data_IF_778187313988
#
_entry.id   IF_778187313988
#
_cell.length_a   1.000
_cell.length_b   1.000
_cell.length_c   1.000
_cell.angle_alpha   90.00
_cell.angle_beta   90.00
_cell.angle_gamma   90.00
#
_symmetry.space_group_name_H-M   'P 1'
#
loop_
_entity.id
_entity.type
_entity.pdbx_description
1 polymer ?
#
# COMPACT_ATOMS: atom_id res chain seq x y z
N UNK A 1 31.45 17.69 -40.47
CA UNK A 1 32.41 17.55 -39.06
C UNK A 1 31.68 17.30 -38.35
N UNK A 2 31.62 17.10 -37.60
CA UNK A 2 31.77 15.40 -37.20
C UNK A 2 30.58 15.04 -36.12
N UNK A 3 29.34 14.59 -36.42
CA UNK A 3 28.27 14.06 -35.76
C UNK A 3 28.21 12.43 -35.23
N UNK A 4 29.35 12.05 -34.35
CA UNK A 4 29.05 10.71 -33.54
C UNK A 4 29.32 10.54 -32.36
N UNK A 5 28.55 10.72 -31.53
CA UNK A 5 28.26 10.19 -29.98
C UNK A 5 26.35 9.43 -30.17
N UNK A 6 26.57 8.63 -30.12
CA UNK A 6 25.17 7.62 -29.78
C UNK A 6 25.75 6.35 -29.77
N UNK A 7 26.14 6.10 -28.45
CA UNK A 7 26.56 4.68 -27.86
C UNK A 7 26.19 5.11 -26.58
N UNK A 8 25.36 4.82 -25.75
CA UNK A 8 25.34 4.00 -24.44
C UNK A 8 24.00 4.55 -23.68
N UNK A 9 23.13 3.43 -24.61
CA UNK A 9 21.26 3.28 -23.97
C UNK A 9 21.44 1.84 -24.09
N UNK A 10 22.61 0.88 -23.07
CA UNK A 10 21.91 -0.32 -23.93
C UNK A 10 22.08 -1.34 -22.65
N UNK A 11 22.71 -0.57 -21.21
CA UNK A 11 23.01 -1.35 -20.17
C UNK A 11 22.06 -0.75 -18.82
N UNK A 12 20.85 -0.95 -18.95
CA UNK A 12 19.63 -0.98 -18.27
C UNK A 12 19.12 -2.31 -17.71
N UNK A 13 19.30 -2.61 -16.54
CA UNK A 13 18.85 -3.73 -16.13
C UNK A 13 17.31 -4.35 -16.18
N UNK A 14 16.81 -5.11 -16.63
CA UNK A 14 16.04 -5.72 -17.11
C UNK A 14 14.89 -5.50 -16.03
N UNK A 15 14.09 -4.44 -15.99
CA UNK A 15 13.11 -4.59 -14.76
C UNK A 15 12.21 -5.83 -14.72
N UNK A 16 12.03 -7.07 -15.18
CA UNK A 16 11.53 -8.20 -14.94
C UNK A 16 12.36 -8.85 -14.23
N UNK A 17 13.78 -8.62 -14.39
CA UNK A 17 14.35 -10.08 -13.54
C UNK A 17 14.29 -9.18 -11.82
N UNK A 18 14.41 -7.67 -11.28
CA UNK A 18 14.23 -7.19 -10.09
C UNK A 18 13.17 -7.51 -9.44
N UNK A 19 11.72 -7.42 -10.15
CA UNK A 19 10.55 -7.75 -10.06
C UNK A 19 10.59 -9.51 -9.72
N UNK A 20 11.05 -10.24 -10.45
CA UNK A 20 11.11 -11.72 -10.20
C UNK A 20 12.07 -12.07 -8.83
N UNK A 21 12.80 -11.12 -8.46
CA UNK A 21 13.83 -11.51 -7.09
C UNK A 21 13.02 -11.10 -6.13
N UNK A 22 12.36 -9.81 -5.86
CA UNK A 22 11.09 -9.48 -4.53
C UNK A 22 9.81 -10.49 -4.61
N UNK A 23 9.51 -11.05 -5.92
CA UNK A 23 8.74 -12.25 -6.05
C UNK A 23 9.03 -13.54 -5.25
N UNK A 24 10.26 -13.72 -5.23
CA UNK A 24 11.13 -14.95 -4.88
C UNK A 24 11.20 -14.98 -3.35
N UNK A 25 11.59 -13.77 -2.95
CA UNK A 25 11.13 -13.76 -1.68
C UNK A 25 10.16 -13.58 -0.69
N UNK A 26 9.18 -13.68 -1.73
CA UNK A 26 7.49 -13.82 -0.94
C UNK A 26 6.77 -15.23 -1.32
N UNK A 27 7.81 -15.97 -1.69
CA UNK A 27 6.96 -17.35 -1.65
C UNK A 27 7.94 -18.58 -0.77
N UNK A 28 9.11 -18.22 0.02
CA UNK A 28 9.67 -18.74 0.70
C UNK A 28 9.15 -19.22 2.17
N UNK A 29 7.91 -18.45 2.33
CA UNK A 29 7.87 -18.65 4.09
C UNK A 29 6.39 -19.05 4.09
N UNK A 30 6.42 -20.23 2.89
CA UNK A 30 4.85 -20.84 2.74
C UNK A 30 4.98 -22.42 3.14
N UNK A 31 5.50 -22.36 4.52
CA UNK A 31 5.34 -23.84 5.49
C UNK A 31 4.01 -23.71 5.81
N UNK A 32 3.39 -25.19 5.27
CA UNK A 32 2.30 -25.19 5.83
C UNK A 32 2.34 -25.97 7.57
N UNK A 33 2.06 -25.43 8.50
CA UNK A 33 2.23 -25.94 10.09
C UNK A 33 0.77 -26.02 10.24
N UNK A 34 0.70 -27.35 10.85
CA UNK A 34 -0.41 -27.79 11.72
C UNK A 34 -1.03 -27.25 12.79
N UNK A 35 -2.14 -27.04 12.85
CA UNK A 35 -2.84 -26.37 14.07
C UNK A 35 -3.27 -27.47 16.01
N UNK A 36 -2.33 -26.97 16.01
CA UNK A 36 -2.72 -27.30 17.30
C UNK A 36 -3.00 -26.28 18.29
N UNK A 37 -4.98 -26.26 18.78
CA UNK A 37 -5.30 -24.94 19.66
C UNK A 37 -3.78 -25.46 21.00
N UNK A 38 -3.54 -24.07 21.32
CA UNK A 38 -2.92 -23.63 22.78
C UNK A 38 -3.11 -22.35 22.47
N UNK A 39 -3.38 -21.79 23.78
CA UNK A 39 -3.69 -20.29 24.36
C UNK A 39 -2.29 -19.63 24.46
N UNK A 40 -1.86 -18.76 23.67
CA UNK A 40 -1.12 -18.09 23.37
C UNK A 40 -1.56 -16.65 23.58
N UNK A 41 -0.93 -16.05 24.82
CA UNK A 41 -0.98 -14.68 25.07
C UNK A 41 0.87 -14.68 24.40
N UNK A 42 0.30 -13.86 23.24
CA UNK A 42 2.08 -14.69 21.85
C UNK A 42 1.87 -13.50 21.24
N UNK A 43 3.27 -13.20 20.70
CA UNK A 43 3.72 -12.48 19.54
C UNK A 43 3.92 -13.04 18.38
N UNK A 44 2.99 -12.13 17.44
CA UNK A 44 3.06 -12.61 15.92
C UNK A 44 4.22 -13.56 15.91
N UNK A 45 4.44 -14.98 15.57
CA UNK A 45 5.64 -15.63 15.17
C UNK A 45 6.41 -15.15 13.92
N UNK A 46 5.66 -14.46 13.29
CA UNK A 46 6.14 -14.49 11.81
C UNK A 46 6.98 -12.48 11.74
N UNK A 47 6.78 -11.99 12.33
CA UNK A 47 7.43 -10.17 12.41
C UNK A 47 8.62 -9.86 13.70
N UNK A 48 8.35 -10.54 14.16
CA UNK A 48 9.96 -10.57 15.25
C UNK A 48 9.85 -9.51 16.36
N UNK A 49 8.55 -8.52 16.03
CA UNK A 49 8.43 -7.23 16.53
C UNK A 49 7.59 -7.23 18.06
N UNK A 50 8.20 -7.18 18.95
CA UNK A 50 7.19 -7.21 20.06
C UNK A 50 6.18 -6.03 20.33
N UNK A 51 5.98 -5.69 19.66
CA UNK A 51 4.92 -4.68 19.05
C UNK A 51 3.21 -5.34 18.80
N UNK A 52 4.04 -6.30 17.77
CA UNK A 52 2.61 -7.12 17.29
C UNK A 52 1.50 -7.35 17.87
N UNK A 53 0.29 -7.12 18.13
CA UNK A 53 -0.45 -8.24 18.88
C UNK A 53 -1.29 -8.68 18.05
N UNK A 54 -1.72 -9.84 17.79
CA UNK A 54 -2.25 -10.54 17.28
C UNK A 54 -3.90 -10.19 17.48
N UNK A 55 -4.67 -9.62 16.51
CA UNK A 55 -6.09 -9.25 16.96
C UNK A 55 -7.10 -10.30 17.60
N UNK A 56 -7.73 -9.76 18.74
CA UNK A 56 -9.04 -10.66 19.44
C UNK A 56 -10.01 -10.44 18.67
N UNK A 57 -10.82 -11.64 18.74
CA UNK A 57 -11.78 -11.56 17.81
C UNK A 57 -12.89 -10.90 18.72
N UNK A 58 -13.57 -10.40 17.82
CA UNK A 58 -14.59 -8.99 18.31
C UNK A 58 -15.59 -9.43 18.15
N UNK A 59 -17.13 -9.32 19.68
CA UNK A 59 -18.32 -9.82 19.28
C UNK A 59 -18.90 -10.11 18.61
N UNK A 60 -19.60 -11.19 18.03
CA UNK A 60 -20.24 -10.78 16.72
C UNK A 60 -19.67 -10.67 15.01
N UNK A 61 -18.31 -10.59 15.35
CA UNK A 61 -17.58 -10.86 13.78
C UNK A 61 -17.93 -12.36 13.46
N UNK A 62 -18.10 -12.35 12.08
CA UNK A 62 -17.42 -13.84 11.06
C UNK A 62 -16.44 -14.23 11.58
N UNK A 63 -16.35 -15.40 11.27
CA UNK A 63 -15.02 -16.13 11.24
C UNK A 63 -13.86 -15.90 9.96
N UNK A 64 -14.63 -15.81 8.85
CA UNK A 64 -13.87 -15.06 7.66
C UNK A 64 -13.30 -13.55 7.63
N UNK A 65 -14.67 -12.23 8.55
CA UNK A 65 -14.16 -11.03 8.70
C UNK A 65 -13.01 -11.04 9.51
N UNK A 66 -12.84 -12.20 10.46
CA UNK A 66 -11.48 -12.29 11.66
C UNK A 66 -10.38 -13.04 10.74
N UNK A 67 -10.70 -13.43 10.10
CA UNK A 67 -9.08 -13.97 9.32
C UNK A 67 -8.46 -13.19 8.56
N UNK A 68 -10.05 -12.24 7.75
CA UNK A 68 -9.12 -11.40 6.92
C UNK A 68 -8.75 -10.40 7.56
N UNK A 69 -8.94 -9.74 8.68
CA UNK A 69 -8.53 -8.68 9.66
C UNK A 69 -7.04 -9.22 10.28
N UNK A 70 -7.24 -10.69 10.13
CA UNK A 70 -5.68 -11.26 10.78
C UNK A 70 -4.72 -11.10 9.38
N UNK A 71 -4.84 -11.57 8.65
CA UNK A 71 -4.13 -11.25 7.55
C UNK A 71 -3.37 -9.85 7.23
N UNK A 72 -4.65 -9.03 7.30
CA UNK A 72 -3.84 -7.55 7.59
C UNK A 72 -3.22 -6.67 8.43
N UNK A 73 -3.81 -7.14 9.59
CA UNK A 73 -2.79 -6.98 10.52
C UNK A 73 -1.33 -7.65 10.30
N UNK A 74 -0.78 -8.70 9.99
CA UNK A 74 -0.21 -9.29 9.51
C UNK A 74 0.87 -8.93 8.45
N UNK A 75 0.11 -8.26 7.35
CA UNK A 75 1.01 -7.59 6.27
C UNK A 75 1.41 -6.49 7.11
N UNK A 76 0.64 -5.48 7.81
CA UNK A 76 0.62 -4.42 8.05
C UNK A 76 1.58 -3.85 9.31
N UNK A 77 2.29 -5.36 10.42
CA UNK A 77 2.94 -5.18 11.38
C UNK A 77 4.10 -5.18 10.48
N UNK A 78 4.49 -5.19 8.86
CA UNK A 78 6.14 -5.03 8.35
C UNK A 78 6.25 -3.64 7.86
N UNK A 79 5.20 -3.15 8.76
CA UNK A 79 5.04 -1.25 8.30
C UNK A 79 5.40 -0.83 9.40
N UNK A 80 6.16 -0.05 10.15
CA UNK A 80 6.89 0.31 11.28
C UNK A 80 6.07 1.74 11.93
N UNK A 81 5.33 2.57 10.82
CA UNK A 81 4.71 3.81 10.75
C UNK A 81 3.86 3.53 9.92
N UNK A 82 2.47 4.11 10.50
CA UNK A 82 1.39 4.12 8.95
C UNK A 82 0.88 5.44 9.86
N UNK A 83 1.29 6.38 9.14
CA UNK A 83 0.40 8.21 8.90
C UNK A 83 -0.21 8.24 7.89
N UNK A 84 -1.80 8.31 8.98
CA UNK A 84 -3.14 8.85 8.09
C UNK A 84 -2.76 10.31 7.72
N UNK A 85 -2.95 10.70 6.42
CA UNK A 85 -2.87 12.43 6.26
C UNK A 85 -4.71 12.60 5.72
N UNK A 86 -5.78 13.58 6.36
CA UNK A 86 -6.81 13.58 6.67
C UNK A 86 -7.37 14.60 6.77
N UNK A 87 -8.22 15.65 6.02
CA UNK A 87 -9.37 17.02 6.26
C UNK A 87 -10.34 16.55 6.04
N UNK A 88 -11.27 17.93 7.26
CA UNK A 88 -12.42 17.65 6.93
C UNK A 88 -13.07 18.37 5.79
N UNK A 89 -12.06 19.48 4.94
CA UNK A 89 -12.73 19.95 3.76
C UNK A 89 -11.46 19.82 2.79
N UNK A 90 -12.44 19.68 0.98
CA UNK A 90 -11.29 19.55 -0.09
C UNK A 90 -10.75 21.17 0.10
N UNK A 91 -9.50 20.72 -1.07
CA UNK A 91 -8.94 22.05 -1.45
C UNK A 91 -8.33 22.74 -0.42
N UNK A 92 -7.89 21.97 0.49
CA UNK A 92 -6.51 22.30 1.76
C UNK A 92 -5.23 22.06 2.12
N UNK A 93 -5.06 21.31 0.86
CA UNK A 93 -3.68 21.07 0.57
C UNK A 93 -3.49 19.89 0.93
N UNK A 94 -4.38 18.44 1.70
CA UNK A 94 -4.18 17.66 2.32
C UNK A 94 -3.04 16.81 1.39
N UNK A 95 -3.51 16.39 0.35
CA UNK A 95 -2.64 15.34 -0.77
C UNK A 95 -1.26 15.93 -1.00
N UNK A 96 -1.00 17.45 -0.86
CA UNK A 96 0.02 18.38 -1.08
C UNK A 96 1.31 17.69 0.57
N UNK A 97 0.42 17.88 1.07
CA UNK A 97 1.10 17.51 2.96
C UNK A 97 1.81 16.15 2.37
N UNK A 98 0.81 15.35 2.10
CA UNK A 98 0.73 13.79 2.07
C UNK A 98 2.27 13.33 1.28
N UNK A 99 2.49 14.12 -0.52
CA UNK A 99 3.30 13.44 -0.81
C UNK A 99 4.49 13.88 -0.58
N UNK A 100 4.64 15.76 -0.10
CA UNK A 100 5.61 16.45 0.42
C UNK A 100 6.18 15.27 1.76
N UNK A 101 5.66 14.92 2.27
CA UNK A 101 5.98 13.97 3.67
C UNK A 101 6.60 13.02 3.25
N UNK A 102 6.40 11.68 2.34
CA UNK A 102 6.74 10.92 1.77
C UNK A 102 7.95 11.42 0.82
N UNK A 103 8.08 12.32 0.01
CA UNK A 103 9.27 12.35 -0.60
C UNK A 103 10.03 12.84 0.75
N UNK A 104 10.19 13.55 1.79
CA UNK A 104 11.06 14.45 2.59
C UNK A 104 11.75 12.94 3.22
N UNK A 105 10.67 11.77 3.23
CA UNK A 105 11.32 10.45 4.44
C UNK A 105 12.26 10.06 3.87
N UNK A 106 11.39 9.77 1.97
CA UNK A 106 12.18 9.28 0.78
C UNK A 106 13.76 9.48 0.82
N UNK A 107 14.00 11.12 1.04
CA UNK A 107 15.52 11.80 0.68
C UNK A 107 15.68 11.33 2.22
N UNK A 108 15.13 11.29 3.23
CA UNK A 108 16.07 11.10 4.74
C UNK A 108 16.57 9.77 4.59
N UNK A 109 16.35 8.51 3.38
CA UNK A 109 16.80 7.11 3.59
C UNK A 109 15.76 6.70 4.00
N UNK A 110 14.50 6.56 4.12
CA UNK A 110 14.16 5.71 4.67
C UNK A 110 12.99 5.09 3.59
N UNK A 111 12.60 3.22 3.49
CA UNK A 111 11.67 2.89 3.35
C UNK A 111 10.52 3.57 3.42
N UNK A 112 10.08 3.81 2.52
CA UNK A 112 8.31 4.36 2.20
C UNK A 112 7.17 4.24 1.10
N UNK A 113 6.08 4.16 2.01
CA UNK A 113 5.18 3.55 1.21
C UNK A 113 4.16 5.25 0.91
N UNK A 114 3.82 5.49 0.11
CA UNK A 114 2.78 6.07 -0.45
C UNK A 114 1.40 5.48 -0.99
N UNK A 115 0.24 5.61 -0.22
CA UNK A 115 -1.18 5.38 -0.75
C UNK A 115 -2.29 6.49 -0.65
N UNK A 116 -2.00 6.23 -2.04
CA UNK A 116 -3.86 7.47 -2.54
C UNK A 116 -4.98 6.61 -2.38
N UNK A 117 -5.84 6.98 -1.56
CA UNK A 117 -7.07 6.43 -1.89
C UNK A 117 -8.50 7.60 -1.61
N UNK A 118 -8.00 8.73 -2.21
CA UNK A 118 -8.90 9.65 -2.57
C UNK A 118 -9.18 9.44 -4.11
N UNK A 119 -10.79 8.28 -4.24
CA UNK A 119 -11.26 8.05 -5.74
C UNK A 119 -11.60 9.23 -6.21
N UNK A 120 -12.19 10.55 -6.05
CA UNK A 120 -13.01 11.85 -6.10
C UNK A 120 -11.91 12.49 -6.89
N UNK A 121 -10.81 12.64 -6.46
CA UNK A 121 -9.58 13.41 -7.27
C UNK A 121 -7.67 12.84 -7.18
N UNK A 122 -7.81 11.67 -7.33
CA UNK A 122 -6.83 11.26 -7.45
C UNK A 122 -5.14 11.97 -7.85
N UNK A 123 -5.12 12.84 -6.81
CA UNK A 123 -4.05 13.90 -7.54
C UNK A 123 -2.51 13.45 -7.17
N UNK A 124 -2.52 12.29 -6.54
CA UNK A 124 -0.62 11.71 -6.31
C UNK A 124 -0.20 11.27 -7.43
N UNK A 125 -1.14 10.76 -8.75
CA UNK A 125 0.05 10.12 -9.48
C UNK A 125 0.13 11.71 -10.59
N UNK A 126 -0.39 12.46 -10.50
CA UNK A 126 -0.52 13.79 -11.09
C UNK A 126 0.64 14.73 -10.73
N UNK A 127 0.73 14.97 -9.27
CA UNK A 127 1.95 15.84 -8.56
C UNK A 127 3.23 14.52 -8.52
N UNK A 128 3.02 13.83 -8.82
CA UNK A 128 4.90 13.20 -9.11
C UNK A 128 4.81 12.59 -10.38
N UNK A 129 4.11 13.21 -11.62
CA UNK A 129 4.57 12.88 -12.81
C UNK A 129 4.41 11.69 -13.06
N UNK A 130 3.72 10.39 -12.55
CA UNK A 130 3.51 9.29 -12.50
C UNK A 130 2.17 9.01 -13.46
N UNK A 131 1.53 10.14 -14.14
CA UNK A 131 0.45 9.69 -15.16
C UNK A 131 0.25 8.53 -15.58
N UNK A 132 1.21 8.06 -16.87
CA UNK A 132 1.57 7.18 -17.49
C UNK A 132 1.87 5.93 -16.95
N UNK A 133 1.63 5.94 -15.57
CA UNK A 133 2.17 4.59 -14.92
C UNK A 133 0.98 3.79 -15.05
N UNK A 134 1.75 2.04 -14.53
CA UNK A 134 -0.19 1.54 -14.64
C UNK A 134 0.32 0.47 -13.96
N UNK A 135 -0.68 0.24 -12.74
CA UNK A 135 -0.16 -0.99 -11.47
C UNK A 135 -0.17 -2.34 -12.55
N UNK A 136 0.61 -3.05 -12.03
CA UNK A 136 0.06 -4.59 -12.41
C UNK A 136 -0.06 -5.68 -11.27
N UNK A 137 -0.82 -6.48 -11.61
CA UNK A 137 -1.16 -7.74 -10.78
C UNK A 137 -0.25 -8.90 -11.64
N UNK A 138 0.50 -9.18 -10.42
CA UNK A 138 1.54 -10.69 -10.69
C UNK A 138 0.66 -11.67 -9.78
N UNK A 139 0.29 -12.67 -10.09
CA UNK A 139 -0.16 -14.04 -9.49
C UNK A 139 -0.63 -13.23 -8.05
N UNK A 140 -1.80 -12.19 -8.17
CA UNK A 140 -2.50 -11.90 -6.90
C UNK A 140 -1.60 -10.42 -6.24
N UNK A 141 -0.61 -10.53 -6.48
CA UNK A 141 0.29 -8.99 -6.03
C UNK A 141 0.33 -7.60 -6.45
N UNK A 142 -0.22 -7.08 -5.82
CA UNK A 142 0.11 -5.63 -6.56
C UNK A 142 1.16 -4.99 -6.70
N UNK A 143 1.50 -4.68 -7.48
CA UNK A 143 2.65 -3.94 -7.45
C UNK A 143 2.55 -2.96 -7.60
N UNK A 144 3.50 -1.55 -6.39
CA UNK A 144 3.52 -0.53 -6.43
C UNK A 144 4.43 0.07 -7.66
N UNK A 145 4.33 1.15 -8.06
CA UNK A 145 4.83 1.79 -9.20
C UNK A 145 5.91 2.68 -8.03
N UNK A 146 7.55 2.24 -8.76
CA UNK A 146 8.39 2.80 -7.75
C UNK A 146 9.26 4.13 -8.57
N UNK A 147 8.90 5.09 -7.42
CA UNK A 147 9.94 6.46 -7.86
C UNK A 147 11.28 6.36 -7.04
N UNK A 148 12.45 6.28 -6.98
CA UNK A 148 13.45 5.92 -6.39
C UNK A 148 13.32 4.76 -5.67
N UNK A 149 13.50 5.05 -4.09
CA UNK A 149 13.20 4.07 -3.04
C UNK A 149 11.50 4.39 -2.25
N UNK A 150 10.73 4.96 -3.16
CA UNK A 150 9.44 5.14 -2.70
C UNK A 150 8.59 4.30 -3.58
N UNK A 151 7.33 3.66 -2.94
CA UNK A 151 6.53 2.61 -3.60
C UNK A 151 5.06 3.44 -3.49
N UNK A 152 4.38 3.28 -4.41
CA UNK A 152 3.36 4.41 -4.87
C UNK A 152 2.54 3.36 -4.73
N UNK A 153 1.15 3.21 -4.29
CA UNK A 153 -0.45 2.89 -5.44
C UNK A 153 -1.05 4.03 -4.75
N UNK A 154 -2.00 4.65 -6.12
CA UNK A 154 -2.90 5.05 -6.08
C UNK A 154 -4.08 4.11 -6.71
N UNK A 155 -5.47 4.68 -6.34
CA UNK A 155 -6.61 4.21 -6.86
C UNK A 155 -6.52 5.10 -8.50
N UNK A 156 -6.11 6.49 -8.64
CA UNK A 156 -6.21 7.29 -9.70
C UNK A 156 -5.53 6.24 -10.96
N UNK A 157 -4.46 5.49 -10.80
CA UNK A 157 -3.78 4.45 -11.49
C UNK A 157 -4.70 3.11 -12.05
N UNK A 158 -5.84 3.29 -11.59
CA UNK A 158 -6.84 1.94 -12.11
C UNK A 158 -8.17 2.94 -13.25
N UNK A 159 -7.92 4.14 -12.40
CA UNK A 159 -9.01 4.94 -13.12
C UNK A 159 -8.82 5.67 -14.56
N UNK A 160 -7.87 5.14 -15.28
CA UNK A 160 -7.36 5.52 -16.53
C UNK A 160 -7.76 5.08 -17.73
N UNK A 161 -8.99 4.02 -18.23
CA UNK A 161 -9.55 3.75 -18.98
C UNK A 161 -10.94 4.25 -18.91
N UNK A 162 -11.00 5.96 -19.30
CA UNK A 162 -11.79 6.86 -18.97
C UNK A 162 -13.47 6.23 -19.21
N UNK A 163 -12.87 4.84 -20.31
CA UNK A 163 -14.66 4.31 -20.72
C UNK A 163 -14.86 3.12 -19.57
N UNK A 164 -14.09 2.50 -18.89
CA UNK A 164 -14.50 2.16 -17.67
C UNK A 164 -15.06 2.99 -16.51
N UNK A 165 -15.93 3.66 -17.33
CA UNK A 165 -16.50 4.49 -15.65
C UNK A 165 -17.26 3.47 -14.96
N UNK A 166 -16.51 2.67 -13.64
CA UNK A 166 -17.06 1.94 -12.87
C UNK A 166 -17.68 2.81 -11.69
N UNK A 167 -18.59 2.74 -11.76
CA UNK A 167 -19.60 3.39 -10.63
C UNK A 167 -19.10 2.59 -9.02
N UNK A 168 -17.75 3.36 -8.86
CA UNK A 168 -17.35 2.34 -7.36
C UNK A 168 -18.43 3.10 -6.47
N UNK A 169 -19.22 2.08 -5.80
CA UNK A 169 -20.20 1.91 -5.03
C UNK A 169 -19.37 1.97 -3.72
N UNK A 170 -20.02 2.52 -2.76
CA UNK A 170 -19.01 2.29 -1.58
C UNK A 170 -18.40 1.17 -0.71
N UNK A 171 -18.95 0.22 -0.86
CA UNK A 171 -18.21 -1.13 -0.45
C UNK A 171 -17.41 -1.89 -1.21
N UNK A 172 -17.35 -1.50 -2.33
CA UNK A 172 -16.33 -1.82 -3.79
C UNK A 172 -14.97 -1.31 -3.58
N UNK A 173 -15.04 0.35 -3.23
CA UNK A 173 -14.13 0.87 -2.84
C UNK A 173 -13.19 0.77 -1.20
N UNK A 174 -14.11 0.50 -0.26
CA UNK A 174 -13.29 0.02 0.95
C UNK A 174 -12.71 -1.80 0.76
N UNK A 175 -13.17 -2.71 -0.51
CA UNK A 175 -12.95 -3.83 -0.65
C UNK A 175 -11.41 -3.53 -1.46
N UNK A 176 -11.30 -2.81 -2.57
CA UNK A 176 -10.10 -2.05 -3.22
C UNK A 176 -9.13 -1.45 -2.30
N UNK A 177 -9.42 -0.75 -1.23
CA UNK A 177 -8.34 -0.21 -0.11
C UNK A 177 -8.09 -1.61 0.66
N UNK A 178 -8.78 -2.20 0.76
CA UNK A 178 -8.11 -3.48 1.93
C UNK A 178 -6.92 -4.34 0.91
N UNK A 179 -7.56 -4.06 -0.26
CA UNK A 179 -6.72 -5.08 -1.23
C UNK A 179 -5.14 -4.77 -1.28
N UNK A 180 -5.22 -3.25 -1.60
CA UNK A 180 -3.92 -2.49 -1.69
C UNK A 180 -3.28 -2.68 -0.55
N UNK A 181 -3.78 -2.52 0.60
CA UNK A 181 -2.98 -2.88 2.31
C UNK A 181 -2.94 -3.82 2.29
N UNK A 182 -3.65 -5.09 1.62
CA UNK A 182 -2.86 -6.82 1.67
C UNK A 182 -2.43 -6.84 0.84
N UNK A 183 -2.69 -6.74 -0.45
CA UNK A 183 -2.01 -7.71 -1.61
C UNK A 183 -0.77 -6.91 -2.17
N UNK A 184 -0.65 -5.38 -2.19
CA UNK A 184 0.35 -4.29 -2.45
C UNK A 184 1.71 -4.77 -1.64
N UNK A 185 2.31 -4.85 -3.39
CA UNK A 185 3.79 -5.92 -2.23
C UNK A 185 4.78 -4.82 -1.96
N UNK A 186 4.30 -4.36 -0.70
CA UNK A 186 5.27 -2.86 0.23
C UNK A 186 6.35 -3.71 0.57
N UNK A 187 6.52 -4.83 1.15
CA UNK A 187 7.60 -5.38 1.56
C UNK A 187 7.78 -4.71 3.14
N UNK A 188 8.77 -4.09 3.21
CA UNK A 188 9.51 -3.78 4.75
C UNK A 188 9.60 -2.22 4.41
N UNK A 189 8.44 -1.54 5.12
CA UNK A 189 8.81 0.05 5.03
C UNK A 189 9.09 0.48 6.64
N UNK A 190 9.42 1.61 6.59
CA UNK A 190 9.53 2.25 7.43
C UNK A 190 8.50 3.25 8.39
N UNK A 191 8.01 4.24 6.70
CA UNK A 191 6.63 4.65 7.06
C UNK A 191 5.58 4.01 5.68
N UNK A 192 4.57 4.08 5.88
CA UNK A 192 3.55 4.15 5.13
C UNK A 192 2.50 5.68 5.32
N UNK A 193 2.94 6.68 4.10
CA UNK A 193 1.92 7.79 4.38
C UNK A 193 0.39 7.43 3.34
N UNK A 194 -0.91 7.96 3.93
CA UNK A 194 -1.88 7.32 3.57
C UNK A 194 -2.93 8.69 3.03
N UNK A 195 -2.81 8.87 2.39
CA UNK A 195 -3.66 10.20 1.19
C UNK A 195 -5.10 9.66 1.59
N UNK A 196 -6.19 10.03 2.40
CA UNK A 196 -7.33 9.59 2.87
C UNK A 196 -8.32 10.81 1.55
N UNK A 197 -9.51 10.21 1.20
CA UNK A 197 -10.46 11.42 0.77
C UNK A 197 -10.77 12.42 2.14
N UNK A 198 -11.11 13.53 1.34
CA UNK A 198 -11.32 14.68 2.29
C UNK A 198 -13.17 14.53 2.92
N UNK A 199 -13.28 15.37 3.87
CA UNK A 199 -14.40 14.97 4.51
C UNK A 199 -14.58 14.18 6.05
N UNK A 200 -15.75 14.13 6.61
CA UNK A 200 -16.44 13.51 7.67
C UNK A 200 -16.91 12.47 7.76
N UNK A 201 -16.88 12.38 6.63
CA UNK A 201 -18.12 10.91 6.02
C UNK A 201 -16.81 9.43 6.80
N UNK A 202 -18.01 8.40 6.19
CA UNK A 202 -18.03 7.10 6.42
C UNK A 202 -16.90 6.60 5.74
N UNK A 203 -16.35 7.19 4.96
CA UNK A 203 -15.14 6.85 3.99
C UNK A 203 -13.28 6.26 4.92
N UNK A 204 -13.40 7.87 5.19
CA UNK A 204 -12.57 8.09 6.05
C UNK A 204 -12.28 7.69 7.21
N UNK A 205 -13.05 7.41 8.19
CA UNK A 205 -13.42 6.36 9.45
C UNK A 205 -13.23 5.15 8.97
N UNK A 206 -13.82 4.82 7.55
CA UNK A 206 -13.92 3.03 7.67
C UNK A 206 -12.24 2.94 7.32
N UNK A 207 -11.53 3.77 6.46
CA UNK A 207 -10.08 3.60 6.67
C UNK A 207 -9.22 3.83 7.93
N UNK A 208 -9.85 4.35 8.64
CA UNK A 208 -8.94 4.60 10.11
C UNK A 208 -9.29 2.75 10.47
N UNK A 209 -10.49 2.72 10.66
CA UNK A 209 -10.88 1.55 11.09
C UNK A 209 -10.20 0.09 10.72
N UNK A 210 -9.86 0.60 9.40
CA UNK A 210 -9.01 -0.93 9.01
C UNK A 210 -7.09 -0.74 9.50
N UNK A 211 -6.59 0.37 9.81
CA UNK A 211 -5.24 0.14 10.24
C UNK A 211 -5.59 0.56 11.42
N UNK A 212 -5.63 0.18 12.48
CA UNK A 212 -5.94 -0.44 14.07
C UNK A 212 -4.77 0.84 14.65
N UNK A 213 -3.92 0.41 13.99
CA UNK A 213 -1.83 1.03 14.58
C UNK A 213 -1.82 2.04 13.74
N UNK A 214 -2.46 2.96 13.70
CA UNK A 214 -2.36 4.45 12.76
C UNK A 214 -1.51 5.20 14.27
N UNK A 215 -0.06 5.92 13.05
CA UNK A 215 0.22 7.40 14.19
C UNK A 215 -0.66 8.69 13.78
#
# INVERSE_FOLDING_TARGET
SDLSDQSDLSDRPDRSEESAKALRTFNDNGEKDDMTHSDHKGSCGTCGSDSCSAPARRPHESEQDFLERQELAQRLCRIKHKILVLSGKGGVGKSTVAVNLAITLSLAGKQVGLLDVDIHGPSVPKMLGLEHETISDIHGAILPVELGDMKILSLGFFLRNADDAVIWRGPMKMGIIKQFLKDGAWGELDYLVIDLPPGTGDEPLSVCQLIEDAD
#
